data_IF_889673787064
#
_entry.id   IF_889673787064
#
_cell.length_a   1.000
_cell.length_b   1.000
_cell.length_c   1.000
_cell.angle_alpha   90.00
_cell.angle_beta   90.00
_cell.angle_gamma   90.00
#
_symmetry.space_group_name_H-M   'P 1'
#
loop_
_entity.id
_entity.type
_entity.pdbx_description
1 polymer ?
#
# COMPACT_ATOMS: atom_id res chain seq x y z
N UNK A 1 47.27 39.68 -3.91
CA UNK A 1 46.88 38.31 -4.52
C UNK A 1 45.57 37.73 -4.47
N UNK A 2 44.86 37.77 -5.47
CA UNK A 2 43.69 37.13 -5.93
C UNK A 2 43.84 35.47 -5.84
N UNK A 3 42.88 35.02 -5.03
CA UNK A 3 42.56 33.62 -5.91
C UNK A 3 41.21 33.59 -5.60
N UNK A 4 39.85 33.81 -6.44
CA UNK A 4 38.58 33.95 -6.58
C UNK A 4 38.35 32.20 -6.73
N UNK A 5 37.10 31.45 -5.56
CA UNK A 5 36.82 30.37 -5.86
C UNK A 5 34.77 30.60 -4.93
N UNK A 6 34.19 31.12 -5.69
CA UNK A 6 33.18 29.90 -6.65
C UNK A 6 33.06 28.75 -6.90
N UNK A 7 32.48 28.40 -6.13
CA UNK A 7 31.47 27.05 -6.08
C UNK A 7 30.05 27.46 -6.05
N UNK A 8 29.90 27.25 -7.21
CA UNK A 8 28.34 27.22 -7.30
C UNK A 8 28.18 25.56 -7.51
N UNK A 9 27.21 25.19 -6.36
CA UNK A 9 26.42 24.11 -6.63
C UNK A 9 25.15 24.43 -6.46
N UNK A 10 24.43 24.33 -7.33
CA UNK A 10 22.88 24.08 -7.66
C UNK A 10 22.79 22.99 -7.82
N UNK A 11 21.98 22.04 -7.39
CA UNK A 11 20.97 21.38 -8.17
C UNK A 11 20.02 20.68 -7.28
N UNK A 12 19.12 20.66 -7.32
CA UNK A 12 17.67 19.89 -7.39
C UNK A 12 17.04 20.07 -5.94
N UNK A 13 16.02 20.45 -5.81
CA UNK A 13 14.83 20.70 -4.84
C UNK A 13 13.66 19.76 -5.70
N UNK A 14 14.24 18.58 -5.70
CA UNK A 14 13.23 17.32 -6.42
C UNK A 14 11.86 17.88 -6.18
N UNK A 15 11.09 18.28 -7.01
CA UNK A 15 9.31 18.44 -7.20
C UNK A 15 9.05 17.00 -7.07
N UNK A 16 8.53 16.54 -6.16
CA UNK A 16 8.10 15.41 -5.69
C UNK A 16 6.44 15.60 -6.18
N UNK A 17 6.21 15.07 -7.47
CA UNK A 17 4.72 14.88 -8.00
C UNK A 17 3.68 14.00 -6.93
N UNK A 18 2.90 14.33 -5.87
CA UNK A 18 1.64 14.15 -5.61
C UNK A 18 1.19 13.08 -7.20
N UNK A 19 1.54 11.65 -6.75
CA UNK A 19 0.98 10.66 -7.85
C UNK A 19 0.03 10.49 -7.31
N UNK A 20 -1.28 11.05 -6.44
CA UNK A 20 -2.55 10.76 -6.60
C UNK A 20 -2.97 10.30 -8.06
N UNK A 21 -2.61 9.36 -7.99
CA UNK A 21 -2.84 8.21 -8.81
C UNK A 21 -4.30 7.18 -8.62
N UNK A 22 -5.51 7.65 -9.14
CA UNK A 22 -6.95 7.02 -9.04
C UNK A 22 -7.04 5.38 -8.99
N UNK A 23 -5.96 4.56 -8.94
CA UNK A 23 -5.75 3.42 -8.96
C UNK A 23 -6.94 2.46 -7.70
N UNK A 24 -7.82 2.00 -8.21
CA UNK A 24 -8.80 0.95 -7.47
C UNK A 24 -7.91 -0.39 -7.60
N UNK A 25 -8.49 -1.41 -6.65
CA UNK A 25 -8.37 -2.89 -6.57
C UNK A 25 -9.63 -3.29 -5.73
N UNK A 26 -10.38 -4.10 -6.95
CA UNK A 26 -11.77 -4.86 -6.64
C UNK A 26 -11.29 -6.35 -6.50
N UNK A 27 -11.47 -6.82 -4.95
CA UNK A 27 -11.05 -7.93 -4.64
C UNK A 27 -12.71 -9.01 -4.18
N UNK A 28 -12.59 -9.91 -5.53
CA UNK A 28 -14.42 -10.46 -5.42
C UNK A 28 -13.80 -11.69 -4.07
N UNK A 29 -14.94 -11.34 -3.57
CA UNK A 29 -14.74 -12.35 -1.92
C UNK A 29 -16.12 -13.17 -1.97
N UNK A 30 -16.38 -14.04 -0.76
CA UNK A 30 -17.32 -15.04 -0.65
C UNK A 30 -18.83 -13.98 0.21
N UNK A 31 -17.94 -13.10 0.78
CA UNK A 31 -19.23 -11.78 1.18
C UNK A 31 -19.55 -10.84 0.39
N UNK A 32 -18.59 -10.22 -0.98
CA UNK A 32 -18.97 -9.35 -1.63
C UNK A 32 -18.11 -8.98 -2.18
N UNK A 33 -17.69 -7.72 -3.18
CA UNK A 33 -16.94 -7.42 -3.01
C UNK A 33 -16.11 -6.06 -2.42
N UNK A 34 -15.01 -6.07 -2.15
CA UNK A 34 -14.00 -5.40 -1.15
C UNK A 34 -12.82 -4.64 -2.21
N UNK A 35 -13.09 -3.34 -1.77
CA UNK A 35 -12.49 -2.27 -2.93
C UNK A 35 -11.63 -1.50 -2.47
N UNK A 36 -10.33 -1.34 -2.31
CA UNK A 36 -9.29 -0.81 -1.65
C UNK A 36 -9.21 0.54 -2.95
N UNK A 37 -8.67 1.72 -2.31
CA UNK A 37 -8.55 2.46 -3.21
C UNK A 37 -8.05 3.81 -2.36
N UNK A 38 -6.28 4.05 -2.81
CA UNK A 38 -5.62 5.14 -2.14
C UNK A 38 -5.84 4.25 -0.64
N UNK A 39 -5.80 4.99 0.63
CA UNK A 39 -6.07 4.65 1.79
C UNK A 39 -6.94 4.19 2.16
N UNK A 40 -7.86 3.93 1.30
CA UNK A 40 -9.20 3.03 2.21
C UNK A 40 -9.71 1.68 1.79
N UNK A 41 -10.13 0.84 2.27
CA UNK A 41 -10.71 -0.77 2.49
C UNK A 41 -12.14 -0.54 2.23
N UNK A 42 -13.30 -0.12 1.72
CA UNK A 42 -14.75 -0.44 1.43
C UNK A 42 -14.86 -1.97 1.55
N UNK A 43 -15.70 -2.73 2.18
CA UNK A 43 -16.23 -3.56 2.65
C UNK A 43 -17.82 -3.15 2.34
N UNK A 44 -18.80 -4.20 2.75
CA UNK A 44 -20.13 -4.34 2.32
C UNK A 44 -20.49 -3.05 3.70
N UNK A 45 -20.05 -3.59 5.05
CA UNK A 45 -20.68 -2.68 5.86
C UNK A 45 -19.84 -1.65 6.55
N UNK A 46 -18.51 -1.90 6.05
CA UNK A 46 -17.03 -1.05 7.00
C UNK A 46 -16.30 -0.43 6.04
N UNK A 47 -16.28 1.08 6.58
CA UNK A 47 -14.90 1.83 4.95
C UNK A 47 -14.00 2.01 5.83
N UNK A 48 -13.22 1.18 6.57
CA UNK A 48 -11.63 1.24 6.57
C UNK A 48 -10.59 2.12 5.81
N UNK A 49 -9.89 3.03 7.22
CA UNK A 49 -8.90 3.73 6.84
C UNK A 49 -7.77 3.32 7.33
N UNK A 50 -6.11 3.64 6.62
CA UNK A 50 -5.16 2.81 6.56
C UNK A 50 -4.93 3.87 8.02
N UNK A 51 -4.16 3.61 9.07
CA UNK A 51 -3.67 3.73 9.89
C UNK A 51 -2.62 3.90 10.17
N UNK A 52 -1.38 3.04 10.17
CA UNK A 52 -0.41 2.64 10.10
C UNK A 52 0.18 1.15 9.16
N UNK A 53 1.53 1.42 8.58
CA UNK A 53 2.08 0.62 7.61
C UNK A 53 3.25 0.01 8.18
N UNK A 54 3.60 -1.33 8.50
CA UNK A 54 4.63 -1.57 9.44
C UNK A 54 5.77 -2.03 7.94
N UNK A 55 6.71 -1.56 8.22
CA UNK A 55 8.23 -2.21 7.51
C UNK A 55 7.87 -3.36 6.69
N UNK A 56 7.19 -4.39 6.86
CA UNK A 56 7.28 -5.55 6.66
C UNK A 56 5.73 -5.60 5.53
N UNK A 57 5.30 -4.53 5.00
CA UNK A 57 3.99 -4.71 4.28
C UNK A 57 2.69 -5.47 5.17
N UNK A 58 2.73 -5.08 6.00
CA UNK A 58 1.42 -5.48 7.26
C UNK A 58 0.62 -3.94 7.38
N UNK A 59 -0.78 -3.97 7.39
CA UNK A 59 -1.60 -2.42 7.15
C UNK A 59 -2.01 -2.61 8.22
N UNK A 60 -2.65 -1.56 9.07
CA UNK A 60 -3.38 -1.64 10.11
C UNK A 60 -4.36 -0.41 9.93
N UNK A 61 -5.51 -0.92 9.80
CA UNK A 61 -6.44 0.09 9.32
C UNK A 61 -7.64 0.37 10.69
N UNK A 62 -8.44 0.98 10.67
CA UNK A 62 -9.70 1.41 11.24
C UNK A 62 -11.02 1.96 10.44
N UNK A 63 -11.78 1.68 10.84
CA UNK A 63 -13.22 2.47 11.11
C UNK A 63 -14.13 2.78 12.06
N UNK A 64 -13.12 4.32 12.92
CA UNK A 64 -13.68 4.88 13.31
C UNK A 64 -15.50 4.81 14.06
N UNK A 65 -16.17 4.86 13.34
CA UNK A 65 -17.51 5.28 13.52
C UNK A 65 -18.40 3.70 13.55
N UNK A 66 -17.43 2.67 13.08
CA UNK A 66 -17.80 1.05 13.78
C UNK A 66 -17.37 0.55 14.96
N UNK A 67 -16.31 1.54 15.09
CA UNK A 67 -15.38 1.00 16.29
C UNK A 67 -14.38 -0.64 15.38
N UNK A 68 -14.31 -0.52 14.27
CA UNK A 68 -13.76 -2.05 13.79
C UNK A 68 -12.22 -1.39 13.87
N UNK A 69 -11.28 -2.60 13.57
CA UNK A 69 -10.39 -2.71 13.61
C UNK A 69 -9.76 -3.83 12.56
N UNK A 70 -8.60 -3.55 11.74
CA UNK A 70 -8.30 -4.86 10.42
C UNK A 70 -6.83 -4.85 10.45
N UNK A 71 -6.56 -5.72 9.88
CA UNK A 71 -4.88 -5.95 9.41
C UNK A 71 -5.02 -6.41 8.15
N UNK A 72 -4.70 -5.66 7.28
CA UNK A 72 -4.14 -6.16 5.89
C UNK A 72 -2.49 -6.54 5.48
N UNK A 73 -2.47 -8.06 5.31
CA UNK A 73 -0.90 -8.48 4.92
C UNK A 73 -0.90 -8.46 3.26
N UNK A 74 0.27 -7.38 3.14
CA UNK A 74 0.04 -7.21 1.94
C UNK A 74 1.02 -8.13 1.04
N UNK A 75 1.48 -8.96 1.98
CA UNK A 75 3.19 -9.66 1.67
C UNK A 75 2.59 -10.93 0.62
N UNK A 76 1.87 -11.36 0.79
CA UNK A 76 1.25 -12.81 0.10
C UNK A 76 0.57 -12.50 -1.31
N UNK A 77 1.89 -12.70 -2.33
CA UNK A 77 1.56 -13.13 -3.76
C UNK A 77 0.31 -13.68 -3.99
N UNK A 78 -0.40 -14.26 -3.15
CA UNK A 78 -1.48 -15.40 -3.50
C UNK A 78 -2.84 -14.69 -3.52
N UNK A 79 -3.06 -13.56 -2.74
CA UNK A 79 -4.25 -13.04 -3.17
C UNK A 79 -4.38 -11.78 -1.92
N UNK A 80 -5.32 -11.84 -1.14
CA UNK A 80 -5.99 -10.60 -0.29
C UNK A 80 -6.51 -11.24 1.11
N UNK A 81 -5.36 -10.73 1.63
CA UNK A 81 -6.01 -11.33 3.24
C UNK A 81 -6.01 -10.17 4.44
N UNK A 82 -7.11 -10.11 4.63
CA UNK A 82 -7.63 -8.77 5.58
C UNK A 82 -8.55 -9.55 6.69
N UNK A 83 -7.89 -9.40 7.81
CA UNK A 83 -8.54 -9.68 9.37
C UNK A 83 -9.35 -8.23 10.00
N UNK A 84 -10.23 -8.57 9.99
CA UNK A 84 -11.40 -7.72 11.15
C UNK A 84 -11.81 -8.02 12.14
N UNK A 85 -11.85 -6.94 12.73
CA UNK A 85 -12.49 -7.65 14.81
C UNK A 85 -12.89 -6.19 14.99
N UNK A 86 -14.30 -6.91 14.91
CA UNK A 86 -15.41 -5.58 15.48
C UNK A 86 -15.78 -6.87 17.09
N UNK A 87 -15.09 -5.90 18.21
CA UNK A 87 -16.01 -5.76 18.99
C UNK A 87 -15.06 -7.32 19.83
N UNK A 88 -14.26 -7.72 19.45
CA UNK A 88 -13.17 -8.74 20.18
C UNK A 88 -13.74 -9.88 19.05
N UNK A 89 -14.68 -10.15 17.99
CA UNK A 89 -14.76 -10.87 17.14
C UNK A 89 -13.99 -10.82 15.60
N UNK A 90 -13.10 -12.22 15.75
CA UNK A 90 -11.98 -11.75 14.53
C UNK A 90 -12.93 -12.55 12.95
N UNK A 91 -13.09 -11.31 12.26
CA UNK A 91 -13.41 -12.05 10.67
C UNK A 91 -12.75 -12.23 9.83
N UNK A 92 -12.15 -13.29 9.09
CA UNK A 92 -11.20 -13.10 7.94
C UNK A 92 -11.68 -12.88 6.81
N UNK A 93 -11.20 -11.97 5.52
CA UNK A 93 -11.94 -11.84 4.60
C UNK A 93 -10.80 -12.24 3.41
N UNK A 94 -10.88 -12.78 2.48
CA UNK A 94 -10.05 -13.39 1.40
C UNK A 94 -10.34 -13.53 0.23
N UNK A 95 -8.81 -13.38 -0.34
CA UNK A 95 -9.78 -13.33 -2.15
C UNK A 95 -8.34 -13.79 -2.94
N UNK A 96 -8.66 -14.63 -3.24
CA UNK A 96 -7.40 -15.07 -4.05
C UNK A 96 -6.96 -14.02 -5.45
N UNK A 97 -5.75 -14.36 -5.51
CA UNK A 97 -4.97 -13.54 -6.61
C UNK A 97 -5.82 -13.50 -8.12
N UNK A 98 -6.69 -14.26 -8.23
CA UNK A 98 -7.68 -14.66 -9.33
C UNK A 98 -8.25 -13.97 -9.56
N UNK A 99 -8.95 -13.54 -8.17
CA UNK A 99 -10.33 -12.86 -7.93
C UNK A 99 -10.25 -11.58 -7.71
N UNK A 100 -8.80 -11.22 -8.29
CA UNK A 100 -8.20 -9.54 -7.92
C UNK A 100 -8.36 -8.65 -9.44
N UNK A 101 -9.01 -7.54 -9.37
CA UNK A 101 -8.79 -6.94 -10.66
C UNK A 101 -8.22 -5.40 -10.25
N UNK A 102 -7.32 -5.08 -10.88
CA UNK A 102 -6.77 -3.33 -10.57
C UNK A 102 -7.10 -2.48 -11.91
N UNK A 103 -7.78 -1.71 -11.59
CA UNK A 103 -8.08 -0.43 -11.94
C UNK A 103 -6.99 1.15 -12.35
N UNK A 104 -6.41 1.13 -12.83
CA UNK A 104 -5.72 2.65 -12.81
C UNK A 104 -4.21 2.35 -13.91
N UNK A 105 -4.35 3.29 -14.39
CA UNK A 105 -2.60 3.73 -15.28
C UNK A 105 -1.21 3.50 -14.69
N UNK A 106 -0.54 2.56 -15.42
CA UNK A 106 1.44 2.83 -15.54
C UNK A 106 1.80 2.93 -14.33
N UNK A 107 2.08 2.05 -13.67
CA UNK A 107 3.21 1.64 -12.67
C UNK A 107 4.71 2.64 -13.07
N UNK A 108 4.87 3.52 -12.18
CA UNK A 108 6.11 4.44 -12.26
C UNK A 108 7.09 4.06 -10.73
N UNK A 109 7.92 3.62 -10.55
CA UNK A 109 8.47 3.26 -9.40
C UNK A 109 9.68 4.55 -9.35
N UNK A 110 9.21 5.23 -8.13
CA UNK A 110 10.13 5.80 -7.35
C UNK A 110 9.66 5.52 -6.44
N UNK A 111 11.08 4.66 -5.53
CA UNK A 111 11.77 4.73 -4.58
C UNK A 111 11.79 6.01 -3.66
N UNK A 112 11.09 6.30 -2.49
CA UNK A 112 11.32 7.05 -1.52
C UNK A 112 10.27 7.72 -0.49
N UNK A 113 11.00 7.20 0.89
CA UNK A 113 10.71 7.31 2.07
C UNK A 113 9.52 6.71 2.50
N UNK A 114 9.42 6.47 4.46
CA UNK A 114 8.23 5.80 4.72
C UNK A 114 7.08 6.35 4.17
N UNK A 115 5.81 6.44 4.40
CA UNK A 115 4.44 6.97 4.33
C UNK A 115 4.18 7.75 5.45
N UNK A 116 4.00 9.11 5.47
CA UNK A 116 2.77 9.23 6.57
C UNK A 116 1.69 8.95 6.77
N UNK A 117 0.62 8.66 7.45
CA UNK A 117 -0.61 7.99 7.15
C UNK A 117 -1.82 8.82 6.50
N UNK A 118 -1.44 9.89 5.55
CA UNK A 118 -1.87 10.71 4.57
C UNK A 118 -1.11 10.02 3.30
N UNK A 119 -0.14 9.64 3.14
CA UNK A 119 0.02 9.80 2.03
C UNK A 119 0.32 7.53 1.78
N UNK A 120 -0.23 7.08 2.57
CA UNK A 120 -0.65 5.24 2.62
C UNK A 120 -1.44 4.93 1.35
N UNK A 121 -1.02 4.79 0.44
CA UNK A 121 -1.11 4.29 -0.42
C UNK A 121 -1.19 2.40 -0.87
N UNK A 122 -2.03 1.90 -0.53
CA UNK A 122 -2.62 0.54 0.22
C UNK A 122 -1.96 -0.30 -1.46
N UNK A 123 -2.23 0.47 -2.07
CA UNK A 123 -1.97 -0.93 -3.83
C UNK A 123 -0.82 -0.59 -3.88
N UNK A 124 -0.11 0.91 -3.62
CA UNK A 124 1.23 0.75 -3.85
C UNK A 124 2.04 -0.44 -2.92
N UNK A 125 1.52 -0.40 -1.92
CA UNK A 125 2.08 -1.10 -0.81
C UNK A 125 2.13 -2.64 -0.91
N UNK A 126 0.97 -3.32 -1.35
CA UNK A 126 0.63 -4.42 -2.13
C UNK A 126 2.12 -4.54 -2.99
N UNK A 127 1.90 -4.00 -4.05
CA UNK A 127 2.92 -3.96 -5.19
C UNK A 127 4.15 -3.90 -4.86
N UNK A 128 4.77 -3.16 -3.90
CA UNK A 128 6.33 -3.25 -3.54
C UNK A 128 6.59 -4.25 -2.70
N UNK A 129 5.80 -4.71 -1.95
CA UNK A 129 6.30 -5.95 -0.77
C UNK A 129 5.95 -7.33 -2.35
N UNK A 130 5.40 -7.20 -3.68
CA UNK A 130 5.85 -8.31 -4.16
C UNK A 130 7.21 -8.21 -4.96
N UNK A 131 7.58 -6.82 -5.01
CA UNK A 131 8.44 -6.84 -6.17
C UNK A 131 10.09 -7.00 -5.27
N UNK A 132 9.87 -6.89 -3.94
CA UNK A 132 11.54 -6.74 -2.76
C UNK A 132 11.66 -8.54 -2.90
N UNK A 133 10.38 -9.65 -2.61
CA UNK A 133 10.73 -10.78 -2.39
C UNK A 133 11.68 -11.50 -4.08
N UNK A 134 10.89 -11.02 -5.42
CA UNK A 134 11.65 -11.32 -6.79
C UNK A 134 13.11 -11.05 -6.25
N UNK A 135 13.63 -9.53 -6.22
CA UNK A 135 14.60 -9.08 -6.24
C UNK A 135 16.07 -10.34 -5.00
N UNK A 136 15.33 -11.07 -4.10
CA UNK A 136 15.78 -11.27 -2.93
C UNK A 136 16.47 -12.84 -3.59
N UNK A 137 15.28 -13.32 -4.27
CA UNK A 137 15.43 -14.85 -5.41
C UNK A 137 16.70 -14.56 -6.05
N UNK A 138 16.88 -13.65 -6.44
CA UNK A 138 18.31 -13.15 -7.55
C UNK A 138 19.43 -13.03 -7.34
N UNK A 139 19.33 -12.29 -5.98
CA UNK A 139 20.79 -12.42 -5.28
C UNK A 139 21.38 -13.95 -4.78
N UNK A 140 20.33 -14.91 -4.11
CA UNK A 140 20.74 -16.33 -3.55
C UNK A 140 21.22 -17.24 -4.65
N UNK A 141 20.74 -16.74 -6.17
CA UNK A 141 21.21 -17.72 -6.80
C UNK A 141 22.17 -17.29 -7.67
N UNK A 142 23.24 -16.98 -6.98
CA UNK A 142 24.82 -15.72 -7.72
C UNK A 142 25.81 -17.15 -6.88
#
# INVERSE_FOLDING_TARGET
MIITALFALALLAGTSYGQNSNQAMFCTTQDGIVKIQNNTVELRDYTLTAERVERDGVIHLIDANAGVTAVLDARDPQGLYLAVNESGIAMQVVAPSRDINVEGSTHTTSGGAAPSGADINIIREIHTSHSADMDNYSALAR
#
